data_IF_502288705977
#
_entry.id   IF_502288705977
#
_cell.length_a   1.000
_cell.length_b   1.000
_cell.length_c   1.000
_cell.angle_alpha   90.00
_cell.angle_beta   90.00
_cell.angle_gamma   90.00
#
_symmetry.space_group_name_H-M   'P 1'
#
loop_
_entity.id
_entity.type
_entity.pdbx_description
1 polymer ?
#
# COMPACT_ATOMS: atom_id res chain seq x y z
N UNK A 1 -7.50 -3.68 9.14
CA UNK A 1 -8.47 -2.38 9.09
C UNK A 1 -7.08 -1.03 10.25
N UNK A 2 -6.93 -0.26 9.23
CA UNK A 2 -5.57 0.42 10.08
C UNK A 2 -6.64 1.13 10.42
N UNK A 3 -5.86 1.57 11.83
CA UNK A 3 -6.15 2.42 13.15
C UNK A 3 -5.85 3.84 12.71
N UNK A 4 -5.24 4.37 11.79
CA UNK A 4 -4.70 5.44 11.48
C UNK A 4 -4.21 5.20 9.69
N UNK A 5 -5.16 6.79 9.28
CA UNK A 5 -4.82 7.24 7.87
C UNK A 5 -3.52 7.34 7.18
N UNK A 6 -2.67 7.64 8.09
CA UNK A 6 -1.21 8.29 7.51
C UNK A 6 -0.12 7.08 8.64
N UNK A 7 -0.06 5.64 8.82
CA UNK A 7 -0.04 4.76 9.66
C UNK A 7 2.01 4.61 8.82
N UNK A 8 1.77 4.59 7.37
CA UNK A 8 3.22 4.53 6.54
C UNK A 8 3.83 5.91 6.84
N UNK A 9 3.49 6.89 7.13
CA UNK A 9 4.37 8.08 7.29
C UNK A 9 4.74 8.02 8.76
N UNK A 10 4.14 7.56 9.73
CA UNK A 10 4.42 7.36 11.21
C UNK A 10 5.45 7.46 11.14
N UNK A 11 6.78 6.96 11.01
CA UNK A 11 8.24 6.81 11.02
C UNK A 11 8.83 8.30 10.79
N UNK A 12 8.21 8.92 10.04
CA UNK A 12 8.86 10.02 9.49
C UNK A 12 8.09 11.23 9.75
N UNK A 13 8.52 11.72 11.05
CA UNK A 13 7.76 13.08 11.94
C UNK A 13 7.56 13.90 11.36
N UNK A 14 8.75 14.69 10.56
CA UNK A 14 8.14 15.73 10.19
C UNK A 14 7.10 15.84 8.66
N UNK A 15 7.19 14.72 7.64
CA UNK A 15 5.91 14.59 6.83
C UNK A 15 4.47 13.80 7.61
N UNK A 16 4.64 13.54 8.41
CA UNK A 16 3.50 12.88 9.16
C UNK A 16 2.56 14.13 9.59
N UNK A 17 3.37 15.40 10.55
CA UNK A 17 3.05 16.28 10.92
C UNK A 17 2.54 16.77 9.94
N UNK A 18 2.85 17.58 8.56
CA UNK A 18 2.84 18.19 7.40
C UNK A 18 1.34 17.82 6.71
N UNK A 19 1.51 16.26 6.58
CA UNK A 19 0.11 15.68 5.50
C UNK A 19 -0.50 15.91 6.48
N UNK A 20 -1.07 15.59 8.12
CA UNK A 20 -1.67 15.42 8.76
C UNK A 20 -2.52 17.17 8.79
N UNK A 21 -1.60 18.11 9.02
CA UNK A 21 -1.79 19.45 9.13
C UNK A 21 -2.76 19.59 7.37
N UNK A 22 -2.13 19.15 6.10
CA UNK A 22 -2.51 19.18 4.58
C UNK A 22 -4.20 18.83 5.21
N UNK A 23 -4.32 17.42 5.22
CA UNK A 23 -5.70 16.60 5.94
C UNK A 23 -7.01 17.48 6.24
N UNK A 24 -6.22 18.12 6.95
CA UNK A 24 -7.14 18.91 8.24
C UNK A 24 -7.49 20.37 7.50
N UNK A 25 -6.19 20.93 7.02
CA UNK A 25 -6.93 22.40 6.73
C UNK A 25 -7.58 22.38 5.17
N UNK A 26 -7.84 21.13 4.10
CA UNK A 26 -8.76 20.96 3.50
C UNK A 26 -9.74 20.30 3.65
N UNK A 27 -10.42 19.85 5.29
CA UNK A 27 -11.47 19.77 5.90
C UNK A 27 -11.98 18.34 5.26
N UNK A 28 -11.13 17.66 4.85
CA UNK A 28 -11.35 16.11 4.71
C UNK A 28 -11.40 15.48 5.57
N UNK A 29 -12.84 14.72 5.01
CA UNK A 29 -13.24 13.77 6.31
C UNK A 29 -12.39 12.58 6.75
N UNK A 30 -12.36 12.29 7.92
CA UNK A 30 -11.42 10.77 8.16
C UNK A 30 -12.31 10.09 8.76
N UNK A 31 -12.36 9.11 7.92
CA UNK A 31 -12.95 7.44 8.66
C UNK A 31 -12.12 6.87 9.20
N UNK A 32 -11.67 6.39 10.40
CA UNK A 32 -10.99 5.59 10.86
C UNK A 32 -11.19 4.29 11.33
N UNK A 33 -10.51 3.32 11.29
CA UNK A 33 -11.54 2.01 12.06
C UNK A 33 -12.58 1.48 11.02
N UNK A 34 -12.88 1.87 9.80
CA UNK A 34 -13.63 1.41 8.83
C UNK A 34 -13.27 0.63 7.65
N UNK A 35 -13.96 -0.70 7.52
CA UNK A 35 -13.56 -1.47 6.59
C UNK A 35 -14.48 -1.60 5.35
N UNK A 36 -13.92 -0.82 4.15
CA UNK A 36 -14.64 -1.13 2.88
C UNK A 36 -15.59 -2.41 2.38
N UNK A 37 -16.15 -2.72 2.46
CA UNK A 37 -17.01 -4.03 1.87
C UNK A 37 -17.46 -3.91 0.53
N UNK A 38 -18.06 -2.66 -0.20
CA UNK A 38 -18.08 -2.66 -1.28
C UNK A 38 -18.00 -1.34 -2.18
N UNK A 39 -17.76 -1.16 -3.26
CA UNK A 39 -17.87 -0.28 -4.25
C UNK A 39 -19.25 -0.83 -5.15
N UNK A 40 -19.76 0.48 -5.60
CA UNK A 40 -21.11 0.63 -6.06
C UNK A 40 -20.98 1.71 -7.10
N UNK A 41 -21.81 1.91 -8.11
CA UNK A 41 -22.40 3.13 -8.42
C UNK A 41 -22.81 4.49 -7.54
N UNK A 42 -23.07 3.99 -6.77
CA UNK A 42 -23.83 5.26 -5.79
C UNK A 42 -22.42 5.64 -4.95
N UNK A 43 -21.59 4.92 -4.72
CA UNK A 43 -20.83 5.13 -3.81
C UNK A 43 -19.78 4.14 -3.08
N UNK A 44 -18.76 4.41 -2.19
CA UNK A 44 -18.56 3.36 -1.26
C UNK A 44 -19.19 2.82 0.07
N UNK A 45 -19.16 1.18 0.04
CA UNK A 45 -20.07 0.80 1.15
C UNK A 45 -18.51 0.76 2.33
N UNK A 46 -19.28 1.01 3.69
CA UNK A 46 -17.99 0.58 4.99
C UNK A 46 -18.81 0.10 6.01
N UNK A 47 -17.80 -0.78 6.51
CA UNK A 47 -18.59 -0.80 7.69
C UNK A 47 -17.93 -0.56 9.26
N UNK A 48 -18.34 -0.23 9.71
CA UNK A 48 -17.82 0.45 11.40
C UNK A 48 -18.68 0.42 12.48
N UNK A 49 -17.94 -0.34 13.16
CA UNK A 49 -18.89 -0.80 14.61
C UNK A 49 -20.32 -1.46 14.47
N UNK A 50 -20.14 -2.40 13.52
CA UNK A 50 -21.05 -3.34 12.93
C UNK A 50 -22.17 -2.51 12.17
N UNK A 51 -21.95 -1.42 11.56
CA UNK A 51 -23.13 -0.81 11.33
C UNK A 51 -22.53 -0.17 9.60
N UNK A 52 -23.40 -0.76 8.77
CA UNK A 52 -22.94 -0.52 6.81
C UNK A 52 -23.63 1.28 6.75
N UNK A 53 -22.21 1.91 6.35
CA UNK A 53 -22.86 2.83 5.40
C UNK A 53 -22.44 3.09 4.32
N UNK A 54 -23.06 4.63 3.43
CA UNK A 54 -22.83 4.57 2.56
C UNK A 54 -22.19 5.90 2.43
N UNK A 55 -20.92 5.81 1.35
CA UNK A 55 -20.06 7.33 1.46
C UNK A 55 -20.78 7.91 -0.33
N UNK A 56 -21.56 8.34 -0.67
CA UNK A 56 -21.45 8.94 -2.32
C UNK A 56 -20.92 9.65 -2.61
N UNK A 57 -20.17 9.17 -3.75
CA UNK A 57 -19.11 9.52 -4.37
C UNK A 57 -19.15 9.68 -5.89
N UNK A 58 -18.31 10.41 -6.75
CA UNK A 58 -18.16 10.18 -8.15
C UNK A 58 -16.80 9.37 -8.59
N UNK A 59 -15.83 9.52 -7.59
CA UNK A 59 -14.74 8.76 -8.14
C UNK A 59 -14.38 8.56 -6.99
N UNK A 60 -13.38 6.93 -7.12
CA UNK A 60 -12.82 6.26 -5.70
C UNK A 60 -11.07 6.18 -5.97
N UNK A 61 -10.48 6.51 -5.17
CA UNK A 61 -8.88 6.39 -5.26
C UNK A 61 -8.67 4.58 -4.61
N UNK A 62 -8.35 4.20 -5.04
CA UNK A 62 -7.70 3.00 -3.74
C UNK A 62 -6.48 3.25 -3.75
N UNK A 63 -6.35 3.29 -2.49
CA UNK A 63 -5.09 3.63 -1.88
C UNK A 63 -4.57 2.11 -1.10
N UNK A 64 -5.06 1.43 -0.76
CA UNK A 64 -4.98 0.09 0.13
C UNK A 64 -3.88 -0.95 -0.10
N UNK A 65 -2.48 -0.26 -0.38
CA UNK A 65 -1.25 -0.90 -0.24
C UNK A 65 -1.31 -1.36 -1.60
N UNK A 66 -0.13 -2.71 -1.70
CA UNK A 66 0.73 -3.29 -2.66
C UNK A 66 0.49 -4.85 -2.35
N UNK A 67 0.06 -5.92 -3.34
CA UNK A 67 0.60 -7.13 -3.15
C UNK A 67 1.54 -7.48 -4.12
N UNK A 68 2.74 -8.43 -3.95
CA UNK A 68 3.65 -8.77 -4.30
C UNK A 68 3.09 -9.40 -5.83
N UNK A 69 3.82 -9.24 -7.00
CA UNK A 69 3.64 -10.04 -8.14
C UNK A 69 4.47 -10.98 -8.89
N UNK A 70 5.12 -11.79 -8.42
CA UNK A 70 5.92 -12.92 -8.33
C UNK A 70 5.38 -14.15 -9.56
N UNK A 71 4.49 -13.99 -10.24
CA UNK A 71 4.28 -14.44 -11.25
C UNK A 71 5.49 -15.11 -12.28
N UNK A 72 6.42 -14.09 -12.52
CA UNK A 72 7.78 -14.31 -13.70
C UNK A 72 8.39 -15.35 -12.72
N UNK A 73 8.84 -14.31 -11.35
CA UNK A 73 9.34 -15.28 -10.61
C UNK A 73 9.95 -17.02 -10.84
N UNK A 74 8.43 -17.18 -10.54
CA UNK A 74 7.80 -18.62 -10.25
C UNK A 74 8.30 -19.46 -11.75
N UNK A 75 8.19 -18.82 -12.90
CA UNK A 75 7.98 -19.17 -14.19
C UNK A 75 9.65 -19.33 -14.64
N UNK A 76 10.50 -18.71 -13.83
CA UNK A 76 11.65 -18.16 -14.23
C UNK A 76 12.62 -19.50 -13.41
N UNK A 77 12.06 -19.63 -12.35
CA UNK A 77 13.01 -21.09 -11.06
C UNK A 77 13.04 -22.05 -12.12
N UNK A 78 11.33 -22.61 -12.13
CA UNK A 78 11.14 -23.42 -13.13
C UNK A 78 11.92 -23.53 -14.22
N UNK A 79 12.53 -22.87 -14.60
CA UNK A 79 13.33 -22.62 -16.14
C UNK A 79 15.23 -22.47 -16.16
N UNK A 80 15.65 -21.67 -14.69
CA UNK A 80 17.32 -21.66 -14.33
C UNK A 80 17.19 -21.55 -12.95
N UNK A 81 18.51 -22.26 -12.79
CA UNK A 81 18.64 -22.18 -11.27
C UNK A 81 19.33 -21.41 -10.40
N UNK A 82 19.57 -20.26 -11.48
CA UNK A 82 20.50 -19.02 -10.73
C UNK A 82 19.26 -18.03 -10.96
N UNK A 83 17.88 -17.80 -10.76
CA UNK A 83 17.31 -16.71 -10.26
C UNK A 83 16.99 -16.19 -8.95
N UNK A 84 16.98 -14.61 -8.88
CA UNK A 84 16.88 -13.62 -7.67
C UNK A 84 15.70 -13.09 -8.08
N UNK A 85 14.77 -13.12 -6.97
CA UNK A 85 14.35 -11.60 -6.98
C UNK A 85 14.43 -10.39 -6.14
N UNK A 86 13.72 -9.60 -6.45
CA UNK A 86 14.52 -8.35 -6.16
C UNK A 86 13.43 -7.45 -6.25
N UNK A 87 12.80 -6.12 -4.35
CA UNK A 87 12.17 -5.69 -5.20
C UNK A 87 10.77 -5.68 -4.45
N UNK A 88 9.94 -5.21 -5.03
CA UNK A 88 8.41 -4.84 -4.74
C UNK A 88 7.97 -6.70 -5.17
N UNK A 89 8.78 -7.80 -6.39
CA UNK A 89 8.67 -8.53 -6.79
C UNK A 89 8.14 -9.66 -5.39
N UNK A 90 9.88 -9.57 -4.38
CA UNK A 90 9.22 -10.27 -3.20
C UNK A 90 8.33 -9.71 -2.42
N UNK A 91 8.67 -8.36 -1.79
CA UNK A 91 7.70 -7.99 -0.97
C UNK A 91 7.37 -6.25 -1.43
N UNK A 92 6.21 -5.76 -1.40
CA UNK A 92 6.29 -3.91 -1.65
C UNK A 92 6.60 -3.52 -1.02
N UNK A 93 7.94 -2.68 -0.84
CA UNK A 93 8.40 -1.57 0.37
C UNK A 93 8.73 -0.39 -0.64
N UNK A 94 9.77 0.36 0.29
CA UNK A 94 10.44 1.31 -0.36
C UNK A 94 11.19 1.53 -1.29
N UNK A 95 11.29 2.14 -2.18
CA UNK A 95 12.31 2.14 -3.51
C UNK A 95 13.93 1.79 -3.10
N UNK A 96 14.50 2.64 -1.98
CA UNK A 96 15.74 2.26 -1.07
C UNK A 96 15.68 0.76 -1.17
N UNK A 97 14.77 0.11 -0.55
CA UNK A 97 15.31 -1.40 -0.28
C UNK A 97 15.35 -2.21 -1.37
N UNK A 98 14.76 -1.75 -2.76
CA UNK A 98 14.65 -2.53 -3.90
C UNK A 98 16.22 -1.99 -4.68
N UNK A 99 16.75 -0.50 -4.70
CA UNK A 99 18.05 -0.28 -4.69
C UNK A 99 18.82 -1.34 -4.10
N UNK A 100 18.94 -1.13 -2.71
CA UNK A 100 20.19 -2.15 -2.15
C UNK A 100 20.05 -3.42 -2.30
N UNK A 101 18.57 -4.27 -2.46
CA UNK A 101 18.59 -5.57 -3.05
C UNK A 101 19.20 -5.81 -4.37
N UNK A 102 18.73 -4.71 -5.36
CA UNK A 102 19.75 -5.08 -6.97
C UNK A 102 21.29 -4.79 -6.38
N UNK A 103 21.62 -4.31 -5.45
CA UNK A 103 23.19 -4.04 -5.07
C UNK A 103 23.74 -4.72 -4.75
N UNK A 104 23.49 -5.93 -3.95
CA UNK A 104 23.14 -6.36 -3.36
C UNK A 104 23.31 -7.93 -4.10
N UNK A 105 21.95 -8.39 -4.76
CA UNK A 105 22.14 -9.42 -5.63
C UNK A 105 23.59 -9.45 -6.77
N UNK A 106 23.95 -8.35 -7.11
CA UNK A 106 24.80 -8.23 -8.08
C UNK A 106 26.37 -8.80 -7.69
N UNK A 107 26.50 -8.00 -6.40
CA UNK A 107 27.50 -8.87 -5.81
C UNK A 107 27.71 -10.02 -5.26
N UNK A 108 26.60 -10.69 -5.27
CA UNK A 108 27.13 -12.07 -5.00
C UNK A 108 27.01 -13.09 -5.77
N UNK A 109 26.68 -12.47 -7.11
CA UNK A 109 26.66 -13.40 -8.54
C UNK A 109 28.28 -13.36 -8.78
N UNK A 110 28.32 -14.07 -8.27
CA UNK A 110 30.06 -15.32 -8.95
C UNK A 110 29.84 -16.01 -9.71
#
# INVERSE_FOLDING_TARGET
MLPDILAAAAHCLNNDQHLRKMVADRGAKVIAAAKVTNISDNGVIYEKDGKSETIPCDTVLNAAGFKANNQLEDALEAAYDNVVAIGDAVSPRKILTAIHEGYHAVRVME
#
